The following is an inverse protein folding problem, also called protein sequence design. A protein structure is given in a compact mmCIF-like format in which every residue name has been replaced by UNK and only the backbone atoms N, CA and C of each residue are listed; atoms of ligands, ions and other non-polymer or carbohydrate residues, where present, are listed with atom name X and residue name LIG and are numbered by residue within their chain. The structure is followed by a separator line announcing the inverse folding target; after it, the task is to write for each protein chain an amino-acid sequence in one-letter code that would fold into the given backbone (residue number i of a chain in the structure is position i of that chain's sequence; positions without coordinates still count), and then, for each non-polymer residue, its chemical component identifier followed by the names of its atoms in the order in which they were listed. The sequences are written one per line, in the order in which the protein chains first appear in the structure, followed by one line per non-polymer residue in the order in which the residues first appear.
data_IF_197557511172
#
_entry.id   IF_197557511172
#
_cell.length_a   1.000
_cell.length_b   1.000
_cell.length_c   1.000
_cell.angle_alpha   90.00
_cell.angle_beta   90.00
_cell.angle_gamma   90.00
#
_symmetry.space_group_name_H-M   'P 1'
#
loop_
_entity.id
_entity.type
_entity.pdbx_description
1 polymer ?
#
# COMPACT_ATOMS: atom_id res chain seq x y z
N UNK A 1 16.58 -8.19 2.84
CA UNK A 1 15.99 -7.02 3.19
C UNK A 1 15.59 -7.24 4.38
N UNK A 2 15.24 -6.24 5.57
CA UNK A 2 14.59 -6.34 6.82
C UNK A 2 13.67 -5.52 6.84
N UNK A 3 12.43 -4.79 5.93
CA UNK A 3 10.98 -4.89 5.74
C UNK A 3 10.58 -5.30 4.79
N UNK A 4 9.38 -5.62 4.76
CA UNK A 4 8.10 -5.80 4.01
C UNK A 4 7.56 -5.11 2.71
N UNK A 5 8.24 -3.73 2.62
CA UNK A 5 7.57 -2.77 1.26
C UNK A 5 7.92 -3.77 -0.23
N UNK A 6 8.77 -5.04 0.42
CA UNK A 6 8.91 -5.42 -0.92
C UNK A 6 9.91 -4.64 -2.14
N UNK A 7 10.36 -3.44 -1.78
CA UNK A 7 11.12 -2.36 -2.70
C UNK A 7 12.68 -3.12 -3.32
N UNK A 8 13.15 -4.13 -2.48
CA UNK A 8 14.19 -4.69 -3.22
C UNK A 8 13.78 -5.61 -4.59
N UNK A 9 13.01 -6.00 -4.67
CA UNK A 9 11.87 -6.34 -5.82
C UNK A 9 12.05 -5.36 -6.90
N UNK A 10 11.93 -3.90 -6.57
CA UNK A 10 11.70 -3.00 -7.82
C UNK A 10 13.06 -2.72 -8.22
N UNK A 11 12.62 -2.37 -9.82
CA UNK A 11 13.89 -1.20 -10.51
C UNK A 11 12.99 0.50 -10.27
N UNK A 12 12.22 0.21 -9.35
CA UNK A 12 12.26 1.75 -9.04
C UNK A 12 12.35 2.51 -7.37
N UNK A 13 12.87 3.97 -7.38
CA UNK A 13 13.45 4.41 -6.02
C UNK A 13 12.58 5.78 -6.13
N UNK A 14 12.09 6.16 -4.63
CA UNK A 14 11.47 7.61 -4.11
C UNK A 14 12.92 8.10 -4.08
N UNK A 15 12.90 9.38 -4.21
CA UNK A 15 14.27 10.52 -4.72
C UNK A 15 13.72 11.93 -4.38
N UNK A 16 14.00 12.40 -2.89
CA UNK A 16 13.74 13.54 -2.85
C UNK A 16 14.87 14.34 -2.63
N UNK A 17 15.32 15.28 -3.59
CA UNK A 17 16.23 16.15 -3.79
C UNK A 17 15.98 17.38 -3.04
N UNK A 18 17.19 17.31 -2.19
CA UNK A 18 17.57 18.55 -1.41
C UNK A 18 18.51 19.16 -2.01
N UNK A 19 18.28 20.39 -2.71
CA UNK A 19 19.36 21.36 -3.16
C UNK A 19 19.78 22.37 -2.30
N UNK A 20 21.15 21.75 -1.99
CA UNK A 20 22.38 22.50 -0.85
C UNK A 20 22.21 23.90 -1.90
N UNK A 21 21.31 24.55 -1.66
CA UNK A 21 20.97 26.19 -1.89
C UNK A 21 20.87 26.98 -1.35
N UNK A 22 21.48 28.19 -1.06
CA UNK A 22 20.59 29.14 0.31
C UNK A 22 19.36 29.49 -0.19
N UNK A 23 18.15 28.66 -0.06
CA UNK A 23 17.14 28.97 -0.32
C UNK A 23 16.62 30.12 0.07
N UNK A 24 16.58 31.38 -0.24
CA UNK A 24 15.80 32.15 -0.53
C UNK A 24 14.75 32.55 -1.54
N UNK A 25 14.25 31.83 -1.90
CA UNK A 25 12.91 31.54 -2.78
C UNK A 25 11.83 30.56 -2.84
N UNK A 26 12.00 29.93 -1.46
CA UNK A 26 10.51 28.87 -0.68
C UNK A 26 10.19 28.08 -1.71
N UNK A 27 10.87 27.28 -2.95
CA UNK A 27 10.81 26.53 -3.25
C UNK A 27 10.91 24.96 -2.84
N UNK A 28 9.63 24.23 -2.79
CA UNK A 28 9.56 22.93 -2.14
C UNK A 28 10.52 22.04 -2.17
N UNK A 29 10.79 20.87 -1.82
CA UNK A 29 12.18 19.90 -1.80
C UNK A 29 11.13 19.33 -2.84
N UNK A 30 11.83 18.79 -4.52
CA UNK A 30 11.15 18.19 -5.32
C UNK A 30 11.60 16.47 -5.40
N UNK A 31 10.67 16.12 -5.16
CA UNK A 31 9.96 14.65 -5.03
C UNK A 31 9.86 13.94 -6.38
N UNK A 32 10.52 12.72 -6.62
CA UNK A 32 10.10 12.18 -7.98
C UNK A 32 10.80 10.45 -7.45
N UNK A 33 10.19 10.00 -8.98
CA UNK A 33 10.64 8.68 -8.70
C UNK A 33 11.64 8.11 -9.95
N UNK A 34 12.66 7.12 -9.98
CA UNK A 34 13.49 7.17 -10.80
C UNK A 34 13.14 5.70 -11.22
N UNK A 35 13.40 5.37 -12.16
CA UNK A 35 13.15 4.01 -12.47
C UNK A 35 14.57 3.74 -13.90
N UNK A 36 15.17 2.38 -13.18
CA UNK A 36 16.59 2.25 -13.71
C UNK A 36 16.36 0.50 -13.61
N UNK A 37 16.44 -0.43 -14.72
CA UNK A 37 17.09 -1.89 -14.43
C UNK A 37 18.44 -2.02 -12.83
N UNK A 38 18.77 -1.04 -13.54
CA UNK A 38 20.24 -1.22 -12.41
C UNK A 38 20.08 -1.14 -10.79
N UNK A 39 18.84 -0.53 -10.45
CA UNK A 39 18.28 -0.71 -8.80
C UNK A 39 18.15 -2.29 -8.65
N UNK A 40 17.61 -3.10 -9.52
CA UNK A 40 16.98 -4.69 -9.00
C UNK A 40 18.83 -4.99 -8.48
N UNK A 41 18.53 -5.86 -7.60
CA UNK A 41 19.66 -6.65 -7.07
C UNK A 41 20.07 -7.73 -8.37
N UNK A 42 20.98 -8.42 -7.67
CA UNK A 42 21.47 -9.97 -8.96
C UNK A 42 20.61 -11.15 -8.05
N UNK A 43 20.28 -10.48 -6.75
CA UNK A 43 19.85 -11.66 -6.08
C UNK A 43 19.22 -11.39 -4.92
N UNK A 44 18.19 -11.07 -4.30
CA UNK A 44 17.82 -11.05 -2.89
C UNK A 44 17.19 -12.35 -2.04
N UNK A 45 18.15 -12.18 -0.81
CA UNK A 45 17.61 -13.35 0.19
C UNK A 45 16.90 -12.67 1.17
N UNK A 46 15.87 -13.28 1.63
CA UNK A 46 15.12 -13.12 2.55
C UNK A 46 15.17 -14.36 3.65
N UNK A 47 16.06 -13.70 5.12
CA UNK A 47 15.88 -14.18 5.87
C UNK A 47 15.19 -13.81 7.19
N UNK A 48 14.22 -15.04 7.76
CA UNK A 48 13.46 -14.86 8.88
C UNK A 48 14.19 -14.24 10.21
N UNK A 49 15.67 -14.45 10.47
CA UNK A 49 16.35 -13.77 11.32
C UNK A 49 16.65 -12.20 11.50
N UNK A 50 16.48 -11.51 9.67
CA UNK A 50 16.91 -10.52 9.77
C UNK A 50 15.94 -9.60 9.91
N UNK A 51 14.78 -10.07 9.36
CA UNK A 51 12.99 -9.43 9.78
C UNK A 51 12.86 -9.23 11.34
N UNK A 52 13.18 -10.20 12.17
CA UNK A 52 12.90 -10.39 14.12
C UNK A 52 13.82 -8.73 14.35
N UNK A 53 14.86 -8.48 13.51
CA UNK A 53 16.06 -7.51 14.12
C UNK A 53 15.40 -6.39 13.67
N UNK A 54 14.01 -5.99 12.99
CA UNK A 54 13.54 -5.01 12.52
C UNK A 54 12.10 -4.50 13.59
N UNK A 55 12.32 -3.16 14.64
CA UNK A 55 11.02 -2.59 15.54
C UNK A 55 9.82 -3.21 14.78
N UNK A 56 9.06 -3.41 15.42
CA UNK A 56 7.65 -4.24 15.00
C UNK A 56 6.71 -3.09 14.05
N UNK A 57 6.83 -1.90 15.12
CA UNK A 57 6.11 -0.81 13.96
C UNK A 57 6.65 -0.32 12.67
N UNK A 58 7.67 -0.60 12.81
CA UNK A 58 7.89 -0.56 11.28
C UNK A 58 7.74 -1.53 10.44
N UNK A 59 8.24 -2.73 11.18
CA UNK A 59 7.72 -3.68 10.17
C UNK A 59 6.60 -4.10 10.16
N UNK A 60 5.59 -3.47 10.79
CA UNK A 60 4.05 -3.51 10.54
C UNK A 60 3.68 -2.47 10.00
N UNK A 61 4.35 -1.57 9.23
CA UNK A 61 3.52 -0.59 8.55
C UNK A 61 4.46 -1.03 7.35
N UNK A 62 5.69 -1.71 7.03
CA UNK A 62 6.14 -2.19 5.73
C UNK A 62 5.64 -3.20 5.14
N UNK A 63 4.48 -3.79 6.14
CA UNK A 63 4.05 -4.82 5.93
C UNK A 63 2.63 -4.52 5.30
N UNK A 64 1.82 -3.61 5.98
CA UNK A 64 0.39 -2.98 4.96
C UNK A 64 1.09 -2.45 3.97
N UNK A 65 2.35 -1.96 3.85
CA UNK A 65 2.20 -1.38 2.19
C UNK A 65 2.69 -2.57 0.99
N UNK A 66 3.07 -3.57 1.78
CA UNK A 66 3.39 -4.74 0.59
C UNK A 66 2.20 -5.46 0.48
N UNK A 67 1.18 -5.43 1.54
CA UNK A 67 -0.35 -5.89 1.49
C UNK A 67 -0.86 -5.13 0.23
N UNK A 68 -0.64 -3.93 0.44
CA UNK A 68 -1.77 -3.03 -0.19
C UNK A 68 -1.38 -3.25 -2.01
N UNK A 69 -0.31 -3.36 -2.03
CA UNK A 69 0.14 -3.65 -3.69
C UNK A 69 -0.15 -4.47 -3.77
N UNK A 70 -0.60 -6.05 -3.35
CA UNK A 70 -1.24 -7.07 -3.97
C UNK A 70 -2.79 -6.59 -3.93
N UNK A 71 -3.45 -6.01 -2.92
CA UNK A 71 -5.14 -5.40 -3.85
C UNK A 71 -4.71 -4.50 -4.73
N UNK A 72 -3.83 -3.51 -4.98
CA UNK A 72 -3.55 -2.78 -6.20
C UNK A 72 -3.28 -3.43 -7.69
N UNK A 73 -2.86 -4.74 -7.46
CA UNK A 73 -1.77 -5.48 -8.51
C UNK A 73 -3.45 -5.87 -9.27
N UNK A 74 -4.54 -6.23 -8.12
CA UNK A 74 -5.71 -7.06 -9.02
C UNK A 74 -6.31 -6.02 -8.98
N UNK A 75 -7.06 -4.86 -8.81
CA UNK A 75 -7.72 -4.07 -9.52
C UNK A 75 -7.38 -3.32 -10.23
N UNK A 76 -5.64 -3.51 -10.60
CA UNK A 76 -5.06 -2.47 -11.83
C UNK A 76 -5.73 -2.96 -13.17
N UNK A 77 -5.94 -1.98 -13.90
CA UNK A 77 -6.00 -2.02 -15.62
C UNK A 77 -5.09 -2.32 -16.28
N UNK A 78 -4.17 -2.51 -15.47
CA UNK A 78 -2.41 -3.63 -16.37
C UNK A 78 -2.58 -4.69 -15.53
N UNK A 79 -3.52 -5.40 -14.82
CA UNK A 79 -3.51 -6.69 -14.68
C UNK A 79 -3.87 -7.96 -15.03
N UNK A 80 -3.12 -9.18 -15.29
CA UNK A 80 -2.89 -9.98 -16.16
C UNK A 80 -3.16 -11.18 -15.90
N UNK A 81 -3.14 -12.59 -16.21
CA UNK A 81 -3.65 -13.69 -15.55
C UNK A 81 -2.91 -13.88 -14.40
N UNK A 82 -1.40 -13.61 -15.07
CA UNK A 82 0.07 -14.00 -14.57
C UNK A 82 0.14 -13.54 -13.15
N UNK A 83 -0.04 -12.48 -13.29
CA UNK A 83 0.15 -11.47 -12.06
C UNK A 83 -1.28 -11.49 -11.32
N UNK A 84 -2.44 -11.46 -11.90
CA UNK A 84 -3.43 -12.06 -10.63
C UNK A 84 -3.29 -13.16 -9.95
N UNK A 85 -2.76 -14.74 -10.50
CA UNK A 85 -2.64 -15.40 -10.09
C UNK A 85 -0.90 -14.99 -8.43
N UNK A 86 -0.22 -14.73 -9.12
CA UNK A 86 1.09 -14.13 -8.24
C UNK A 86 0.35 -13.29 -6.82
N UNK A 87 -0.64 -12.14 -7.43
CA UNK A 87 -0.77 -11.68 -6.12
C UNK A 87 -2.31 -11.95 -5.30
N UNK A 88 -2.77 -12.90 -5.66
CA UNK A 88 -3.98 -13.99 -5.43
C UNK A 88 -3.60 -14.38 -4.26
N UNK A 89 -2.15 -15.39 -4.78
CA UNK A 89 -2.21 -16.30 -4.04
C UNK A 89 -0.83 -15.59 -2.78
N UNK A 90 -0.06 -13.98 -3.40
CA UNK A 90 0.64 -13.40 -2.28
C UNK A 90 -0.61 -12.84 -1.39
N UNK A 91 -1.87 -12.42 -1.49
CA UNK A 91 -2.74 -11.82 -0.55
C UNK A 91 -2.86 -12.95 0.35
N UNK A 92 -3.14 -14.29 -0.01
CA UNK A 92 -3.75 -15.27 0.62
C UNK A 92 -2.99 -15.41 1.60
N UNK A 93 -1.42 -15.82 1.39
CA UNK A 93 0.10 -15.61 2.32
C UNK A 93 -0.08 -14.68 3.26
N UNK A 94 -0.06 -13.35 2.68
CA UNK A 94 -0.15 -12.33 4.03
C UNK A 94 -1.29 -11.80 4.90
N UNK A 95 -2.81 -12.53 4.19
CA UNK A 95 -3.60 -12.51 5.46
C UNK A 95 -3.52 -13.85 6.19
N UNK A 96 -2.59 -15.14 6.20
CA UNK A 96 -2.96 -15.86 6.97
C UNK A 96 -1.60 -15.38 7.98
N UNK A 97 -0.68 -15.01 7.12
CA UNK A 97 0.72 -14.78 8.24
C UNK A 97 1.03 -13.63 9.14
N UNK A 98 0.55 -12.69 8.16
CA UNK A 98 0.34 -10.82 8.93
C UNK A 98 0.44 -10.71 10.49
N UNK A 99 -0.60 -11.56 11.23
CA UNK A 99 -0.79 -11.45 12.43
C UNK A 99 0.60 -11.91 13.32
N UNK A 100 1.26 -12.60 12.70
CA UNK A 100 2.58 -13.32 13.52
C UNK A 100 3.64 -11.91 13.60
N UNK A 101 3.37 -11.01 13.24
CA UNK A 101 4.37 -9.76 13.69
C UNK A 101 4.14 -9.45 14.69
N UNK A 102 3.29 -9.25 15.66
CA UNK A 102 2.89 -8.62 17.12
C UNK A 102 3.45 -9.58 18.11
N UNK A 103 3.51 -11.14 17.54
CA UNK A 103 3.61 -12.20 18.45
C UNK A 103 5.13 -12.43 18.66
N UNK A 104 5.31 -12.36 20.11
CA UNK A 104 6.58 -12.48 20.55
C UNK A 104 7.04 -14.14 21.22
N UNK A 105 7.71 -15.13 20.87
CA UNK A 105 8.09 -15.36 19.58
C UNK A 105 7.26 -14.92 18.00
N UNK A 106 7.59 -14.51 17.24
CA UNK A 106 6.95 -14.72 15.92
C UNK A 106 6.52 -16.27 15.32
N UNK A 107 5.57 -16.98 15.14
CA UNK A 107 5.93 -18.23 14.26
C UNK A 107 6.68 -18.25 12.79
N UNK A 108 7.63 -19.25 13.17
CA UNK A 108 8.61 -19.25 11.78
C UNK A 108 7.85 -19.32 11.07
N UNK A 109 6.34 -20.73 10.55
CA UNK A 109 5.61 -21.07 9.45
C UNK A 109 4.99 -19.89 8.74
N UNK A 110 4.57 -19.01 9.94
CA UNK A 110 3.45 -17.66 9.17
C UNK A 110 4.97 -16.56 8.62
N UNK A 111 5.92 -16.04 9.41
CA UNK A 111 6.82 -15.74 8.89
C UNK A 111 7.65 -15.51 7.53
N UNK A 112 7.61 -17.06 7.34
CA UNK A 112 7.63 -17.81 5.95
C UNK A 112 6.87 -17.13 4.84
N UNK A 113 5.47 -17.77 5.38
CA UNK A 113 4.10 -17.52 4.85
C UNK A 113 4.53 -16.23 4.16
N UNK A 114 4.30 -15.03 4.87
CA UNK A 114 4.70 -13.58 4.93
C UNK A 114 5.66 -13.26 3.95
N UNK A 115 7.18 -13.71 3.84
CA UNK A 115 8.24 -13.62 2.82
C UNK A 115 7.72 -13.94 1.57
N UNK A 116 7.25 -15.05 1.39
CA UNK A 116 6.74 -15.52 0.90
C UNK A 116 5.63 -14.99 -0.36
N UNK A 117 4.47 -14.64 0.87
CA UNK A 117 3.46 -13.48 -0.19
C UNK A 117 3.86 -12.53 -0.43
N UNK A 118 5.02 -11.30 0.34
CA UNK A 118 5.39 -10.36 -0.38
C UNK A 118 6.39 -10.58 -1.72
N UNK A 119 7.02 -11.49 -1.72
CA UNK A 119 8.03 -11.87 -3.14
C UNK A 119 6.65 -12.05 -4.23
N UNK A 120 5.26 -13.03 -4.02
CA UNK A 120 4.80 -13.19 -4.98
C UNK A 120 3.65 -11.54 -5.35
N UNK A 121 3.26 -11.35 -4.62
CA UNK A 121 2.90 -9.90 -4.95
C UNK A 121 3.80 -8.88 -5.40
N UNK A 122 4.91 -8.86 -5.26
CA UNK A 122 5.94 -7.89 -6.11
C UNK A 122 6.15 -8.18 -7.10
N UNK A 123 6.32 -9.58 -7.30
CA UNK A 123 6.49 -10.57 -8.79
C UNK A 123 4.94 -10.17 -10.12
N UNK A 124 3.99 -9.87 -9.16
CA UNK A 124 2.90 -9.53 -9.75
C UNK A 124 2.46 -7.89 -9.96
N UNK A 125 3.36 -7.15 -9.38
CA UNK A 125 3.55 -5.65 -9.02
C UNK A 125 4.64 -5.45 -10.37
N UNK A 126 5.51 -6.00 -10.63
CA UNK A 126 6.25 -5.43 -11.62
C UNK A 126 6.33 -6.21 -12.99
N UNK A 127 5.91 -5.52 -13.85
CA UNK A 127 5.84 -5.91 -14.95
C UNK A 127 6.64 -4.76 -16.34
N UNK A 128 6.81 -5.48 -17.50
CA UNK A 128 6.88 -4.51 -18.80
C UNK A 128 6.38 -3.50 -18.98
N UNK A 129 4.85 -3.56 -18.83
CA UNK A 129 4.24 -2.67 -19.09
C UNK A 129 3.62 -1.55 -18.03
N UNK A 130 4.62 -1.72 -16.96
CA UNK A 130 4.18 -0.55 -15.92
C UNK A 130 4.08 -0.67 -14.28
N UNK A 131 3.90 -0.54 -13.67
CA UNK A 131 3.87 -0.47 -12.34
C UNK A 131 2.24 -0.18 -11.85
N UNK A 132 1.88 -0.97 -11.20
CA UNK A 132 0.54 -1.22 -10.59
C UNK A 132 -0.23 -0.38 -9.27
N UNK A 133 0.95 -0.38 -8.48
CA UNK A 133 0.41 0.89 -7.67
C UNK A 133 -0.11 2.09 -8.00
N UNK A 134 -1.88 2.13 -7.32
CA UNK A 134 -1.74 3.29 -7.79
C UNK A 134 -2.99 4.28 -6.66
N UNK A 135 -4.39 3.92 -6.17
CA UNK A 135 -5.28 4.99 -5.37
C UNK A 135 -4.32 4.91 -4.06
N UNK A 136 -4.29 3.55 -3.44
CA UNK A 136 -3.85 4.08 -2.06
C UNK A 136 -2.76 4.48 -1.74
N UNK A 137 -1.90 4.19 -2.75
CA UNK A 137 -0.15 4.60 -2.75
C UNK A 137 -0.21 5.97 -2.64
N UNK A 138 -1.13 6.57 -3.78
CA UNK A 138 -1.46 7.45 -4.01
C UNK A 138 -1.75 8.77 -2.56
N UNK A 139 -2.98 8.00 -1.86
CA UNK A 139 -2.76 8.83 -0.95
C UNK A 139 -2.22 8.84 0.27
N UNK A 140 -0.91 7.51 0.08
CA UNK A 140 0.44 7.43 1.28
C UNK A 140 1.00 8.40 0.62
N UNK A 141 1.45 8.79 -0.48
CA UNK A 141 2.40 9.91 -1.04
C UNK A 141 1.75 11.47 -0.96
N UNK A 142 0.46 11.40 -0.55
CA UNK A 142 -0.17 12.77 -0.32
C UNK A 142 0.29 12.98 0.91
N UNK A 143 0.62 12.58 1.92
CA UNK A 143 1.22 12.66 3.58
C UNK A 143 2.68 12.53 3.35
N UNK A 144 3.38 12.32 2.13
CA UNK A 144 4.36 11.92 2.35
C UNK A 144 5.50 13.06 2.60
N UNK A 145 4.90 14.24 1.87
CA UNK A 145 5.47 16.02 1.83
C UNK A 145 5.61 16.43 3.05
N UNK A 146 4.47 16.21 4.25
CA UNK A 146 4.31 17.54 5.12
C UNK A 146 3.92 16.45 6.65
N UNK A 147 4.60 15.26 6.82
CA UNK A 147 4.01 14.24 7.97
C UNK A 147 5.16 13.81 8.32
N UNK A 148 5.78 13.55 9.00
CA UNK A 148 6.77 12.48 9.76
C UNK A 148 6.31 10.99 9.86
N UNK A 149 5.53 10.50 9.08
CA UNK A 149 4.36 9.39 9.49
C UNK A 149 4.91 8.38 7.69
N UNK A 150 5.35 7.03 8.61
CA UNK A 150 5.73 5.97 7.54
C UNK A 150 4.27 5.52 6.62
N UNK A 151 4.75 5.37 5.08
CA UNK A 151 3.19 5.51 4.16
C UNK A 151 2.57 4.28 4.70
N UNK A 152 3.01 3.23 4.95
CA UNK A 152 1.92 2.01 4.90
C UNK A 152 1.25 2.38 6.18
N UNK A 153 1.84 2.84 7.34
CA UNK A 153 0.75 3.27 8.38
C UNK A 153 -0.83 4.30 7.90
N UNK A 154 -0.04 5.27 6.97
CA UNK A 154 -0.93 6.25 5.98
C UNK A 154 -2.30 5.17 5.27
N UNK A 155 -1.82 3.74 4.86
CA UNK A 155 -2.12 2.69 3.75
C UNK A 155 -3.13 2.18 4.63
N UNK A 156 -2.87 1.48 5.96
CA UNK A 156 -3.48 0.89 6.53
C UNK A 156 -5.17 2.04 7.67
N UNK A 157 -4.83 3.06 7.55
CA UNK A 157 -5.76 3.74 7.92
C UNK A 157 -6.86 3.95 6.51
N UNK A 158 -6.13 4.40 5.14
CA UNK A 158 -6.96 4.92 4.07
C UNK A 158 -7.37 3.21 3.67
N UNK A 159 -6.73 2.49 3.08
CA UNK A 159 -7.26 1.28 2.58
C UNK A 159 -8.61 1.26 2.28
N UNK A 160 -9.24 0.72 3.66
CA UNK A 160 -10.52 0.79 3.64
C UNK A 160 -11.72 1.38 3.43
N UNK A 161 -11.46 2.49 2.98
CA UNK A 161 -11.95 4.31 2.80
C UNK A 161 -12.05 4.23 1.64
N UNK A 162 -10.42 4.15 0.92
CA UNK A 162 -10.39 3.93 -0.89
C UNK A 162 -11.30 2.58 -1.07
N UNK A 163 -11.34 1.87 -1.10
CA UNK A 163 -11.74 0.56 -1.47
C UNK A 163 -13.27 1.14 -1.70
N UNK A 164 -14.25 1.59 -0.47
CA UNK A 164 -15.01 1.70 0.09
C UNK A 164 -15.65 2.62 -1.50
N UNK A 165 -14.99 3.82 -1.89
CA UNK A 165 -14.60 4.97 -2.78
C UNK A 165 -14.64 4.12 -4.16
N UNK A 166 -13.94 3.22 -4.43
CA UNK A 166 -13.89 2.12 -5.74
C UNK A 166 -15.25 1.54 -5.88
N UNK A 167 -15.20 0.62 -4.68
CA UNK A 167 -16.59 -0.31 -5.06
C UNK A 167 -17.84 0.48 -5.23
N UNK A 168 -18.01 1.48 -4.67
CA UNK A 168 -19.19 2.35 -4.65
C UNK A 168 -19.52 2.84 -6.68
N UNK A 169 -18.35 3.07 -7.11
CA UNK A 169 -18.51 3.76 -8.24
C UNK A 169 -17.54 3.01 -9.46
N UNK A 170 -17.08 1.23 -9.20
CA UNK A 170 -16.94 0.51 -10.44
C UNK A 170 -16.70 -0.82 -9.80
N UNK A 171 -16.67 -1.83 -10.20
CA UNK A 171 -16.66 -3.02 -9.91
C UNK A 171 -15.59 -3.05 -9.17
N UNK A 172 -13.92 -2.40 -9.73
CA UNK A 172 -13.01 -2.85 -8.85
C UNK A 172 -12.63 -4.24 -8.90
N UNK A 173 -12.96 -5.14 -9.32
CA UNK A 173 -12.85 -6.79 -9.43
C UNK A 173 -12.96 -7.15 -7.95
N UNK A 174 -14.10 -6.96 -7.48
CA UNK A 174 -14.63 -7.16 -6.03
C UNK A 174 -14.37 -8.49 -5.95
N UNK A 175 -14.80 -9.38 -6.56
CA UNK A 175 -15.07 -10.79 -6.76
C UNK A 175 -14.02 -11.47 -6.44
N UNK A 176 -12.90 -10.99 -7.53
CA UNK A 176 -11.79 -11.46 -7.08
C UNK A 176 -10.92 -11.08 -6.07
N UNK A 177 -10.69 -10.27 -5.38
CA UNK A 177 -9.77 -9.57 -4.38
C UNK A 177 -11.14 -10.59 -3.22
N UNK A 178 -12.28 -10.34 -3.06
CA UNK A 178 -12.74 -11.15 -2.29
C UNK A 178 -12.55 -12.94 -2.03
N UNK A 179 -11.92 -13.21 -3.59
CA UNK A 179 -12.27 -14.80 -3.01
C UNK A 179 -9.91 -14.63 -2.78
N UNK A 180 -9.05 -13.86 -3.01
CA UNK A 180 -7.79 -14.16 -3.12
C UNK A 180 -7.71 -13.84 -1.58
N UNK A 181 -8.40 -13.13 -0.25
CA UNK A 181 -8.63 -12.87 0.56
C UNK A 181 -9.19 -13.79 1.37
N UNK A 182 -9.95 -14.68 0.48
CA UNK A 182 -10.66 -16.06 1.63
C UNK A 182 -11.70 -15.77 1.82
N UNK A 183 -12.68 -14.55 1.42
CA UNK A 183 -13.89 -14.49 2.10
C UNK A 183 -15.01 -14.10 1.10
N UNK A 184 -14.72 -14.51 0.05
CA UNK A 184 -16.08 -15.16 -1.39
C UNK A 184 -17.49 -15.56 -0.33
N UNK A 185 -16.95 -16.61 0.54
CA UNK A 185 -17.86 -17.42 0.93
C UNK A 185 -18.64 -17.36 2.39
N UNK A 186 -18.90 -15.75 2.61
CA UNK A 186 -19.30 -15.46 3.94
C UNK A 186 -20.15 -14.93 4.31
N UNK A 187 -21.42 -15.05 3.32
CA UNK A 187 -22.91 -14.39 2.98
C UNK A 187 -22.61 -12.98 3.37
N UNK A 188 -21.62 -12.00 3.32
CA UNK A 188 -21.47 -10.61 3.18
C UNK A 188 -20.87 -10.27 1.91
N UNK A 189 -21.68 -9.37 1.28
CA UNK A 189 -21.48 -8.81 -0.18
C UNK A 189 -19.94 -8.63 -0.30
N UNK A 190 -19.23 -9.47 -1.56
CA UNK A 190 -18.02 -9.03 -1.39
C UNK A 190 -17.14 -8.20 -1.24
N UNK A 191 -18.19 -6.56 -1.97
CA UNK A 191 -17.21 -5.49 -1.31
C UNK A 191 -17.15 -5.16 -0.16
N UNK A 192 -18.00 -5.26 1.00
CA UNK A 192 -18.02 -4.98 2.25
C UNK A 192 -17.12 -6.30 3.03
N UNK A 193 -16.89 -7.57 2.32
CA UNK A 193 -15.99 -8.72 2.99
C UNK A 193 -14.70 -8.28 2.75
N UNK A 194 -14.76 -7.63 1.18
CA UNK A 194 -13.26 -6.86 1.16
C UNK A 194 -12.43 -5.96 1.76
N UNK A 195 -13.62 -4.88 1.75
CA UNK A 195 -13.02 -3.80 2.66
C UNK A 195 -12.69 -4.23 4.47
N UNK A 196 -13.62 -5.22 5.23
CA UNK A 196 -13.52 -6.05 6.49
C UNK A 196 -12.36 -6.79 6.76
N UNK A 197 -11.75 -7.42 5.55
CA UNK A 197 -10.70 -8.18 5.14
C UNK A 197 -9.75 -7.26 5.63
N UNK A 198 -9.39 -5.96 4.98
CA UNK A 198 -8.60 -5.16 4.72
C UNK A 198 -8.35 -4.45 6.22
N UNK A 199 -9.33 -3.90 6.84
CA UNK A 199 -9.41 -3.35 8.42
C UNK A 199 -9.13 -4.31 9.10
N UNK A 200 -9.15 -5.81 8.76
CA UNK A 200 -8.50 -6.87 9.70
C UNK A 200 -7.30 -6.75 9.73
N UNK A 201 -6.76 -6.66 8.82
CA UNK A 201 -5.00 -6.68 8.66
C UNK A 201 -4.11 -5.47 9.16
N UNK A 202 -5.27 -4.50 9.06
CA UNK A 202 -4.75 -3.39 10.05
C UNK A 202 -4.53 -3.45 11.34
N UNK A 203 -5.80 -3.93 11.86
CA UNK A 203 -5.99 -4.33 13.08
C UNK A 203 -4.90 -5.36 13.65
N UNK A 204 -4.88 -6.16 12.76
CA UNK A 204 -3.75 -7.25 12.96
C UNK A 204 -2.76 -6.92 13.06
N UNK A 205 -2.01 -5.79 12.59
CA UNK A 205 -0.81 -5.31 12.46
C UNK A 205 -0.79 -4.31 13.29
N UNK A 206 -1.88 -3.92 14.35
CA UNK A 206 -1.71 -2.69 15.47
C UNK A 206 -1.53 -1.77 15.03
N UNK A 207 -2.14 -1.31 13.55
CA UNK A 207 -2.04 0.02 13.08
C UNK A 207 -3.22 1.37 13.25
N UNK A 208 -3.06 2.70 13.45
CA UNK A 208 -4.19 3.81 13.86
C UNK A 208 -4.69 3.31 12.92
N UNK A 209 -6.03 3.40 13.11
CA UNK A 209 -7.40 3.22 12.18
C UNK A 209 -7.90 4.62 12.08
N UNK A 210 -7.47 5.87 12.21
CA UNK A 210 -8.43 6.93 12.06
C UNK A 210 -6.61 7.76 11.83
N UNK A 211 -6.85 8.93 10.75
CA UNK A 211 -5.62 9.67 10.68
C UNK A 211 -5.73 10.72 11.96
N UNK A 212 -6.80 11.02 12.45
CA UNK A 212 -6.53 12.10 13.65
C UNK A 212 -5.83 11.12 14.98
N UNK A 213 -5.47 10.22 14.97
CA UNK A 213 -4.52 9.39 15.84
C UNK A 213 -3.17 9.29 15.47
N UNK A 214 -2.52 10.13 14.41
CA UNK A 214 -1.42 10.41 13.99
C UNK A 214 -1.08 12.24 14.37
N UNK A 215 -0.11 11.59 15.53
CA UNK A 215 0.98 13.06 15.69
C UNK A 215 1.56 13.99 14.47
N UNK A 216 0.76 15.37 14.53
CA UNK A 216 0.99 16.18 13.62
C UNK A 216 -0.03 15.95 12.46
N UNK A 217 -0.54 15.26 12.46
CA UNK A 217 -2.12 15.90 11.31
C UNK A 217 -2.46 16.55 11.55
N UNK A 218 -3.50 17.66 11.10
CA UNK A 218 -4.19 18.38 10.98
C UNK A 218 -5.56 18.13 10.00
N UNK A 219 -6.85 17.80 10.24
CA UNK A 219 -7.79 18.08 9.02
C UNK A 219 -7.89 19.24 8.57
N UNK A 220 -7.55 20.59 8.68
CA UNK A 220 -7.30 21.58 8.04
C UNK A 220 -6.30 21.63 6.64
N UNK A 221 -5.36 20.42 6.80
CA UNK A 221 -4.87 20.16 5.57
C UNK A 221 -5.22 19.60 4.52
N UNK A 222 -6.17 18.84 5.01
CA UNK A 222 -7.13 18.40 3.72
C UNK A 222 -7.25 18.61 2.48
N UNK A 223 -7.13 19.55 1.91
CA UNK A 223 -7.35 20.34 0.61
C UNK A 223 -6.62 20.34 0.15
N UNK A 224 -5.26 20.84 0.71
CA UNK A 224 -3.76 20.61 0.26
C UNK A 224 -3.41 19.25 0.12
N UNK A 225 -3.47 17.97 0.97
CA UNK A 225 -3.76 16.93 1.07
C UNK A 225 -4.34 16.17 -0.15
N UNK A 226 -5.46 16.25 -0.70
CA UNK A 226 -6.04 16.33 -1.61
C UNK A 226 -5.88 16.41 -3.38
N UNK A 227 -4.77 17.77 -3.32
CA UNK A 227 -4.34 18.36 -4.44
C UNK A 227 -3.22 17.41 -4.52
N UNK A 228 -2.46 17.41 -3.39
CA UNK A 228 -1.16 16.47 -4.03
C UNK A 228 -1.18 15.01 -4.56
N UNK A 229 -2.57 14.66 -3.91
CA UNK A 229 -2.81 13.17 -4.45
C UNK A 229 -3.49 13.59 -5.88
N UNK A 230 -4.75 14.17 -6.31
CA UNK A 230 -5.10 14.35 -7.69
C UNK A 230 -3.74 14.63 -8.15
N UNK A 231 -2.26 15.46 -8.10
CA UNK A 231 -1.53 15.63 -9.05
C UNK A 231 -0.82 14.09 -8.65
N UNK A 232 -0.91 13.45 -8.48
CA UNK A 232 -0.12 11.97 -8.39
C UNK A 232 -0.10 11.21 -9.75
N UNK A 233 1.30 10.68 -10.58
CA UNK A 233 1.42 10.26 -11.71
C UNK A 233 0.38 8.23 -11.30
N UNK A 234 0.50 7.72 -9.88
CA UNK A 234 -0.17 6.68 -9.74
C UNK A 234 -1.82 6.93 -10.17
N UNK A 235 -2.93 7.70 -10.08
CA UNK A 235 -3.79 7.60 -10.32
C UNK A 235 -4.08 7.70 -12.11
N UNK A 236 -3.36 8.05 -12.87
CA UNK A 236 -3.15 7.02 -14.15
C UNK A 236 -3.50 5.96 -14.39
N UNK A 237 -3.38 5.14 -13.61
CA UNK A 237 -3.35 3.37 -13.48
C UNK A 237 -4.50 3.34 -12.31
N UNK A 238 -4.99 4.17 -11.87
CA UNK A 238 -6.50 3.87 -10.73
C UNK A 238 -7.24 2.78 -11.64
N UNK A 239 -8.28 2.17 -10.93
CA UNK A 239 -9.11 1.00 -12.05
C UNK A 239 -10.00 1.99 -12.91
N UNK A 240 -10.17 1.43 -13.65
CA UNK A 240 -10.71 2.16 -15.05
C UNK A 240 -11.76 2.53 -14.74
N UNK A 241 -12.54 3.54 -15.14
CA UNK A 241 -13.50 4.52 -15.16
C UNK A 241 -13.89 5.23 -13.66
N UNK A 242 -12.53 5.23 -13.10
CA UNK A 242 -11.80 6.49 -11.94
C UNK A 242 -11.10 7.51 -12.33
N UNK A 243 -11.66 8.55 -11.86
CA UNK A 243 -10.95 10.21 -11.86
C UNK A 243 -11.31 10.97 -10.90
N UNK A 244 -10.72 10.64 -9.81
CA UNK A 244 -11.42 11.27 -8.25
C UNK A 244 -10.96 12.20 -8.78
N UNK A 245 -11.95 13.39 -8.28
CA UNK A 245 -11.89 14.99 -7.95
C UNK A 245 -11.35 15.19 -6.77
N UNK A 246 -10.57 16.53 -6.66
CA UNK A 246 -10.15 17.40 -5.31
C UNK A 246 -11.15 16.68 -4.05
N UNK A 247 -12.73 17.61 -4.44
CA UNK A 247 -13.74 16.85 -3.46
C UNK A 247 -14.01 15.58 -2.82
N UNK A 248 -13.71 14.68 -3.70
CA UNK A 248 -13.96 13.46 -3.57
C UNK A 248 -13.39 12.46 -2.87
N UNK A 249 -12.01 12.98 -3.01
CA UNK A 249 -10.45 12.81 -2.32
C UNK A 249 -11.00 13.30 -1.19
N UNK A 250 -10.77 14.54 -1.03
CA UNK A 250 -11.20 14.94 0.37
C UNK A 250 -12.12 14.58 1.18
N UNK A 251 -13.22 13.56 0.59
CA UNK A 251 -14.38 13.06 0.73
C UNK A 251 -13.94 11.62 1.92
N UNK A 252 -12.67 10.98 1.44
CA UNK A 252 -12.31 10.37 1.60
C UNK A 252 -11.41 10.53 2.98
N UNK A 253 -10.71 11.16 2.71
CA UNK A 253 -9.86 11.55 4.15
C UNK A 253 -11.00 11.97 4.87
N UNK A 254 -11.59 12.67 5.27
CA UNK A 254 -12.96 13.28 6.03
C UNK A 254 -12.96 12.00 6.46
N UNK A 255 -13.63 10.34 5.92
CA UNK A 255 -14.11 9.37 6.48
C UNK A 255 -13.00 8.80 7.27
N UNK A 256 -11.77 8.96 6.99
CA UNK A 256 -10.76 8.59 7.43
C UNK A 256 -10.26 8.82 8.65
N UNK A 257 -11.15 9.97 9.30
CA UNK A 257 -10.58 10.88 10.26
C UNK A 257 -11.54 10.53 11.33
#
# INVERSE_FOLDING_TARGET
PTTLAGADLSDMAGVTLTLDRDVSDGEAPRTGGVRDPRLLPTAAYYDADLYRTTPTPLLAASAMNGFDKGIEALYSPLATPITDGTASRGLALLRSGLGTIREEPMDDGRLADVLAGIVAVQYGLTGTEGYRASLVHAFGHGFSHGYDVHQGTIHGIVAPHVLRYVFDRVDGRRDLLASALGVADHGTAPADAVIDAVAGVRDDLGLPRRLRDLDGVDRADFASVARAIRDDDLLAVAPAGLDPSVDEITAVLDRAW
#
